data_IF_793399133597
#
_entry.id   IF_793399133597
#
_cell.length_a   1.000
_cell.length_b   1.000
_cell.length_c   1.000
_cell.angle_alpha   90.00
_cell.angle_beta   90.00
_cell.angle_gamma   90.00
#
_symmetry.space_group_name_H-M   'P 1'
#
loop_
_entity.id
_entity.type
_entity.pdbx_description
1 polymer ?
#
# COMPACT_ATOMS: atom_id res chain seq x y z
N UNK A 1 11.33 -0.29 -6.15
CA UNK A 1 11.59 -0.41 -4.69
C UNK A 1 11.15 0.94 -4.16
N UNK A 2 9.81 0.73 -3.41
CA UNK A 2 9.70 2.06 -2.71
C UNK A 2 9.96 2.39 -1.25
N UNK A 3 10.87 2.72 -0.55
CA UNK A 3 10.64 3.13 0.99
C UNK A 3 9.98 4.54 1.81
N UNK A 4 8.49 4.40 1.99
CA UNK A 4 8.20 5.46 2.47
C UNK A 4 8.07 5.18 4.47
N UNK A 5 9.12 4.28 4.99
CA UNK A 5 8.94 3.95 6.09
C UNK A 5 9.31 5.04 6.86
N UNK A 6 8.39 5.36 8.05
CA UNK A 6 8.85 6.73 9.37
C UNK A 6 8.34 7.65 8.63
N UNK A 7 7.94 8.02 7.59
CA UNK A 7 7.51 9.59 7.24
C UNK A 7 6.51 10.01 7.61
N UNK A 8 5.15 9.31 8.41
CA UNK A 8 4.47 10.38 9.10
C UNK A 8 3.10 10.27 8.06
N UNK A 9 3.07 9.56 7.11
CA UNK A 9 2.20 9.75 6.24
C UNK A 9 0.75 9.44 6.62
N UNK A 10 -0.28 10.35 6.44
CA UNK A 10 -1.69 9.50 6.84
C UNK A 10 -2.04 8.94 5.82
N UNK A 11 -2.28 9.34 4.64
CA UNK A 11 -2.37 8.64 3.01
C UNK A 11 -1.06 8.66 2.00
N UNK A 12 -1.05 7.70 1.44
CA UNK A 12 0.20 7.55 0.24
C UNK A 12 -0.96 8.58 -0.79
N UNK A 13 0.50 9.50 -1.30
CA UNK A 13 0.15 10.54 -2.38
C UNK A 13 0.09 9.87 -3.44
N UNK A 14 -1.04 10.53 -4.60
CA UNK A 14 -1.72 10.17 -5.74
C UNK A 14 -0.68 9.83 -6.61
N UNK A 15 0.02 10.35 -7.13
CA UNK A 15 1.31 10.05 -7.71
C UNK A 15 1.79 8.38 -7.44
N UNK A 16 1.50 7.80 -6.26
CA UNK A 16 2.30 6.51 -6.00
C UNK A 16 1.52 5.84 -7.77
N UNK A 17 0.37 5.98 -8.08
CA UNK A 17 -0.17 4.94 -9.16
C UNK A 17 0.29 5.04 -10.56
N UNK A 18 1.50 5.94 -10.88
CA UNK A 18 2.38 6.29 -11.58
C UNK A 18 3.30 4.95 -12.04
N UNK A 19 3.52 4.73 -10.65
CA UNK A 19 4.91 4.13 -10.50
C UNK A 19 4.61 2.64 -10.88
N UNK A 20 4.23 2.26 -12.51
CA UNK A 20 3.84 1.21 -13.59
C UNK A 20 5.21 -0.25 -12.87
N UNK A 21 6.12 0.48 -12.35
CA UNK A 21 7.34 -0.17 -12.19
C UNK A 21 7.89 -0.65 -11.05
N UNK A 22 6.87 -0.39 -9.66
CA UNK A 22 7.12 -0.91 -8.83
C UNK A 22 6.66 -2.28 -8.24
N UNK A 23 7.53 -2.43 -7.80
CA UNK A 23 7.51 -3.65 -7.15
C UNK A 23 7.51 -4.25 -5.96
N UNK A 24 8.02 -3.29 -5.21
CA UNK A 24 7.77 -3.36 -3.93
C UNK A 24 7.82 -2.15 -3.04
N UNK A 25 6.70 -1.86 -1.95
CA UNK A 25 6.36 -0.78 -0.84
C UNK A 25 6.44 -0.94 0.31
N UNK A 26 7.30 -0.35 0.91
CA UNK A 26 7.41 -0.46 2.25
C UNK A 26 6.58 1.20 2.77
N UNK A 27 5.76 0.75 3.70
CA UNK A 27 5.24 1.95 4.58
C UNK A 27 4.58 2.00 5.83
N UNK A 28 5.67 0.54 6.49
CA UNK A 28 5.67 0.37 8.02
C UNK A 28 5.82 2.16 8.66
N UNK A 29 5.55 1.94 10.06
CA UNK A 29 5.65 3.31 11.00
C UNK A 29 5.03 4.11 10.90
N UNK A 30 3.92 4.63 8.95
CA UNK A 30 3.27 5.48 9.18
C UNK A 30 1.89 5.27 10.02
N UNK A 31 0.81 6.75 9.34
CA UNK A 31 0.09 6.66 10.28
C UNK A 31 -0.86 6.23 8.96
N UNK A 32 -1.01 5.69 7.93
CA UNK A 32 -2.09 5.72 6.76
C UNK A 32 -3.24 4.97 7.47
N UNK A 33 -3.96 5.72 7.25
CA UNK A 33 -5.78 4.70 7.80
C UNK A 33 -6.31 4.27 6.54
N UNK A 34 -5.87 4.51 5.18
CA UNK A 34 -6.51 3.67 4.15
C UNK A 34 -5.36 3.50 2.99
N UNK A 35 -5.31 2.55 2.10
CA UNK A 35 -4.50 2.44 1.08
C UNK A 35 -5.34 3.12 -0.23
N UNK A 36 -4.63 3.70 -1.11
CA UNK A 36 -5.38 4.35 -2.35
C UNK A 36 -5.61 2.66 -3.18
N UNK A 37 -6.41 2.79 -4.12
CA UNK A 37 -6.57 2.02 -5.21
C UNK A 37 -4.89 1.97 -5.97
N UNK A 38 -4.22 0.61 -5.55
CA UNK A 38 -2.75 0.53 -5.85
C UNK A 38 -3.34 -1.08 -7.65
N UNK A 39 -4.56 -0.96 -7.39
CA UNK A 39 -4.44 -2.03 -9.19
C UNK A 39 -3.98 -1.64 -10.27
N UNK A 40 -3.08 -0.44 -9.76
CA UNK A 40 -2.69 0.01 -11.49
C UNK A 40 -1.21 -0.03 -11.19
N UNK A 41 -0.43 -0.65 -10.12
CA UNK A 41 0.74 -1.34 -9.97
C UNK A 41 0.59 -2.66 -10.08
N UNK A 42 0.30 -2.74 -11.58
CA UNK A 42 0.66 -4.01 -12.14
C UNK A 42 1.51 -5.05 -11.98
N UNK A 43 2.58 -5.05 -11.57
CA UNK A 43 4.33 -5.92 -11.04
C UNK A 43 4.43 -5.60 -9.56
N UNK A 44 3.52 -4.74 -8.83
CA UNK A 44 3.91 -4.60 -7.53
C UNK A 44 3.72 -6.15 -6.88
N UNK A 45 4.68 -6.68 -6.13
CA UNK A 45 4.71 -7.68 -5.68
C UNK A 45 4.60 -8.27 -3.73
N UNK A 46 4.89 -6.49 -3.18
CA UNK A 46 5.42 -6.87 -1.65
C UNK A 46 4.95 -5.49 -1.51
N UNK A 47 3.82 -5.83 -0.35
CA UNK A 47 3.37 -4.58 0.28
C UNK A 47 3.91 -4.79 1.87
N UNK A 48 4.73 -3.96 2.42
CA UNK A 48 4.56 -4.01 3.94
C UNK A 48 4.29 -2.44 4.41
N UNK A 49 2.90 -2.98 5.81
CA UNK A 49 2.16 -2.15 6.15
C UNK A 49 1.70 -2.39 7.77
N UNK A 50 1.85 -1.70 8.51
CA UNK A 50 0.89 -2.45 9.98
C UNK A 50 0.04 -2.61 10.04
N UNK A 51 -0.50 -3.64 10.72
CA UNK A 51 -1.78 -4.41 11.00
C UNK A 51 -3.25 -3.28 11.30
N UNK A 52 -2.79 -1.58 11.75
CA UNK A 52 -3.99 -1.49 12.19
C UNK A 52 -4.63 -0.97 10.94
N UNK A 53 -4.46 -1.25 10.08
CA UNK A 53 -5.41 -1.74 8.71
C UNK A 53 -6.13 -3.03 8.46
N UNK A 54 -6.37 -3.41 9.60
CA UNK A 54 -7.29 -4.58 10.14
C UNK A 54 -8.80 -4.64 10.43
N UNK A 55 -8.76 -3.33 9.97
CA UNK A 55 -10.77 -2.84 9.40
C UNK A 55 -11.13 -3.60 8.65
N UNK A 56 -12.24 -4.82 8.76
CA UNK A 56 -12.39 -6.21 8.25
C UNK A 56 -13.06 -5.23 6.92
N UNK A 57 -13.59 -3.74 6.84
CA UNK A 57 -13.93 -3.54 5.36
C UNK A 57 -12.57 -3.15 4.30
N UNK A 58 -11.28 -3.18 4.86
CA UNK A 58 -10.37 -2.96 4.28
C UNK A 58 -9.63 -3.89 3.77
N UNK A 59 -10.29 -5.46 4.36
CA UNK A 59 -9.67 -6.65 3.85
C UNK A 59 -10.30 -6.91 2.58
N UNK A 60 -11.83 -6.44 2.25
CA UNK A 60 -11.76 -6.81 1.22
C UNK A 60 -11.69 -5.87 0.02
N UNK A 61 -11.07 -4.74 0.32
CA UNK A 61 -10.30 -4.23 -0.83
C UNK A 61 -8.61 -5.17 -1.29
N UNK A 62 -8.51 -5.85 -1.01
CA UNK A 62 -7.55 -6.41 -0.63
C UNK A 62 -7.52 -8.05 -1.10
N UNK A 63 -8.70 -8.81 -1.83
CA UNK A 63 -9.24 -9.74 -2.23
C UNK A 63 -8.39 -9.81 -3.63
N UNK A 64 -7.76 -11.40 -3.58
CA UNK A 64 -6.75 -11.84 -3.60
C UNK A 64 -6.10 -11.86 -5.17
N UNK A 65 -4.70 -11.05 -5.00
CA UNK A 65 -3.85 -11.40 -5.88
C UNK A 65 -3.26 -13.11 -5.69
N UNK A 66 -4.46 -13.92 -6.33
CA UNK A 66 -4.21 -15.30 -5.52
C UNK A 66 -2.57 -15.79 -5.17
N UNK A 67 -2.88 -16.58 -4.54
CA UNK A 67 -2.69 -17.88 -4.23
C UNK A 67 -3.46 -18.65 -3.23
#
# INVERSE_FOLDING_TARGET
>A
YLNLRRTGLRRLPAFIKKLHNLEALDIRDNQIERLPNISKLRILRYVSAYSHLTDPFILDQLSPIGM
#
